data_IF_840130863329
#
_entry.id   IF_840130863329
#
_cell.length_a   1.000
_cell.length_b   1.000
_cell.length_c   1.000
_cell.angle_alpha   90.00
_cell.angle_beta   90.00
_cell.angle_gamma   90.00
#
_symmetry.space_group_name_H-M   'P 1'
#
loop_
_entity.id
_entity.type
_entity.pdbx_description
1 polymer ?
#
# COMPACT_ATOMS: atom_id res chain seq x y z
N UNK A 1 45.40 10.60 -20.95
CA UNK A 1 45.07 9.40 -19.64
C UNK A 1 45.25 9.97 -18.27
N UNK A 2 43.93 10.37 -17.97
CA UNK A 2 43.15 10.71 -16.69
C UNK A 2 42.66 9.86 -15.81
N UNK A 3 42.70 9.16 -15.35
CA UNK A 3 42.16 8.40 -14.71
C UNK A 3 40.91 8.80 -13.39
N UNK A 4 39.79 8.43 -13.92
CA UNK A 4 38.64 8.93 -13.14
C UNK A 4 38.32 7.91 -12.00
N UNK A 5 38.72 8.26 -10.52
CA UNK A 5 38.46 7.38 -9.64
C UNK A 5 36.86 6.53 -9.45
N UNK A 6 36.87 5.43 -9.57
CA UNK A 6 35.46 4.41 -9.56
C UNK A 6 34.98 5.10 -8.17
N UNK A 7 33.83 5.73 -8.36
CA UNK A 7 32.82 6.04 -7.46
C UNK A 7 32.09 4.61 -6.63
N UNK A 8 32.47 4.00 -5.65
CA UNK A 8 32.34 3.07 -5.21
C UNK A 8 30.86 3.35 -5.17
N UNK A 9 29.44 2.76 -4.59
CA UNK A 9 28.32 3.08 -4.70
C UNK A 9 28.32 2.83 -3.13
N UNK A 10 28.61 4.40 -2.51
CA UNK A 10 27.76 4.49 -1.06
C UNK A 10 26.82 3.64 -1.09
N UNK A 11 27.51 3.04 0.08
CA UNK A 11 26.30 2.35 0.90
C UNK A 11 25.40 3.33 1.37
N UNK A 12 24.30 3.46 1.17
CA UNK A 12 23.48 4.15 1.60
C UNK A 12 23.13 3.91 2.73
N UNK A 13 23.38 5.03 3.84
CA UNK A 13 23.21 4.81 5.20
C UNK A 13 21.47 4.63 5.87
N UNK A 14 21.56 3.33 6.02
CA UNK A 14 19.96 3.16 6.02
C UNK A 14 19.55 3.55 7.51
N UNK A 15 19.94 4.89 7.52
CA UNK A 15 19.10 5.65 8.89
C UNK A 15 17.76 5.86 8.28
N UNK A 16 16.82 4.93 7.92
CA UNK A 16 15.18 5.04 8.03
C UNK A 16 14.73 4.55 9.29
N UNK A 17 13.62 5.05 10.08
CA UNK A 17 13.17 4.67 10.83
C UNK A 17 12.84 3.32 11.27
N UNK A 18 12.90 2.81 9.75
CA UNK A 18 11.80 1.38 9.44
C UNK A 18 13.43 0.54 9.23
N UNK A 19 14.38 0.57 9.27
CA UNK A 19 15.56 -0.23 8.70
C UNK A 19 15.70 -1.32 10.28
N UNK A 20 15.39 -0.78 11.47
CA UNK A 20 15.20 -1.79 12.87
C UNK A 20 13.73 -2.69 12.94
N UNK A 21 13.02 -2.27 11.62
CA UNK A 21 11.78 -3.34 12.14
C UNK A 21 12.30 -5.00 12.03
N UNK A 22 12.16 -5.72 13.18
CA UNK A 22 11.68 -7.37 12.83
C UNK A 22 11.96 -7.55 11.11
N UNK A 23 10.80 -7.20 10.55
CA UNK A 23 10.34 -7.59 9.27
C UNK A 23 11.32 -7.45 8.23
N UNK A 24 12.26 -6.19 8.34
CA UNK A 24 13.26 -5.80 7.56
C UNK A 24 14.33 -6.58 7.57
N UNK A 25 14.73 -6.96 8.79
CA UNK A 25 16.27 -7.88 9.31
C UNK A 25 16.13 -9.52 8.49
N UNK A 26 14.81 -9.54 8.27
CA UNK A 26 14.47 -11.07 7.11
C UNK A 26 15.08 -10.47 6.02
N UNK A 27 14.43 -9.74 5.47
CA UNK A 27 15.20 -9.38 4.12
C UNK A 27 16.33 -8.89 3.92
N UNK A 28 17.38 -8.37 5.02
CA UNK A 28 18.61 -7.93 4.76
C UNK A 28 19.45 -8.79 4.85
N UNK A 29 18.93 -10.09 5.75
CA UNK A 29 19.88 -11.05 6.23
C UNK A 29 19.83 -11.94 4.80
N UNK A 30 18.85 -11.76 3.89
CA UNK A 30 18.60 -12.67 2.35
C UNK A 30 19.23 -12.61 1.57
N UNK A 31 19.84 -13.45 0.62
CA UNK A 31 20.59 -13.44 -0.23
C UNK A 31 19.85 -13.00 -1.48
N UNK A 32 19.15 -13.77 -1.68
CA UNK A 32 17.95 -14.03 -2.47
C UNK A 32 17.08 -12.56 -2.72
N UNK A 33 16.95 -12.30 -4.06
CA UNK A 33 15.78 -10.99 -3.98
C UNK A 33 14.03 -11.10 -3.38
N UNK A 34 13.35 -9.81 -3.06
CA UNK A 34 12.09 -9.67 -2.70
C UNK A 34 11.01 -11.16 -2.54
N UNK A 35 10.78 -11.66 -4.23
CA UNK A 35 9.98 -12.59 -4.77
C UNK A 35 10.47 -13.60 -3.76
N UNK A 36 11.53 -14.72 -4.19
CA UNK A 36 12.32 -15.51 -3.41
C UNK A 36 11.99 -15.77 -2.11
N UNK A 37 12.42 -14.41 -1.58
CA UNK A 37 12.18 -14.83 0.25
C UNK A 37 11.05 -14.76 0.51
N UNK A 38 10.14 -14.09 0.15
CA UNK A 38 8.63 -14.14 0.07
C UNK A 38 8.26 -15.48 -0.08
N UNK A 39 8.35 -16.23 -0.98
CA UNK A 39 8.46 -17.49 -1.14
C UNK A 39 9.04 -18.02 -0.51
N UNK A 40 9.84 -18.38 0.44
CA UNK A 40 10.98 -19.23 1.30
C UNK A 40 9.74 -18.87 3.00
N UNK A 41 9.34 -17.99 3.04
CA UNK A 41 8.42 -17.62 4.18
C UNK A 41 7.49 -18.12 4.15
N UNK A 42 6.51 -18.10 2.58
CA UNK A 42 5.53 -19.33 2.93
C UNK A 42 5.53 -20.75 3.01
N UNK A 43 6.88 -20.96 2.09
CA UNK A 43 7.20 -22.42 2.51
C UNK A 43 7.77 -22.93 4.08
N UNK A 44 8.16 -22.11 4.81
CA UNK A 44 8.77 -22.10 5.77
C UNK A 44 7.44 -22.53 6.97
N UNK A 45 6.59 -21.77 6.69
CA UNK A 45 5.36 -21.55 7.51
C UNK A 45 4.10 -23.00 7.21
N UNK A 46 4.32 -23.35 5.79
CA UNK A 46 3.74 -24.78 5.70
C UNK A 46 4.59 -25.77 5.73
N UNK A 47 5.85 -25.64 5.91
CA UNK A 47 6.77 -27.02 6.59
C UNK A 47 6.35 -27.20 8.48
N UNK A 48 6.25 -26.03 9.05
CA UNK A 48 6.02 -25.62 9.92
C UNK A 48 4.59 -26.23 10.32
N UNK A 49 3.46 -25.90 9.52
CA UNK A 49 2.03 -26.78 9.68
C UNK A 49 2.45 -27.92 9.68
N UNK A 50 2.98 -28.54 8.95
CA UNK A 50 2.69 -29.71 8.50
C UNK A 50 3.41 -30.62 9.52
N UNK A 51 5.03 -30.26 10.37
CA UNK A 51 5.49 -30.90 10.98
C UNK A 51 4.39 -30.76 12.49
N UNK A 52 3.66 -29.58 12.82
CA UNK A 52 2.60 -29.42 13.97
C UNK A 52 1.69 -30.16 13.55
N UNK A 53 1.28 -30.71 12.44
CA UNK A 53 0.41 -31.81 12.01
C UNK A 53 0.46 -33.14 12.05
N UNK A 54 1.78 -33.23 11.77
CA UNK A 54 2.31 -34.67 11.97
C UNK A 54 2.44 -34.89 13.49
N UNK A 55 3.21 -34.31 14.65
CA UNK A 55 2.88 -34.24 15.56
C UNK A 55 1.77 -34.23 16.36
N UNK A 56 0.92 -33.68 15.85
CA UNK A 56 -0.63 -33.82 16.57
C UNK A 56 -1.08 -35.06 16.29
N UNK A 57 -0.97 -36.23 14.80
CA UNK A 57 -1.63 -36.87 14.48
C UNK A 57 -2.69 -36.41 13.46
N UNK A 58 -2.82 -34.94 13.24
CA UNK A 58 -3.55 -34.47 12.39
C UNK A 58 -4.39 -35.23 11.77
N UNK A 59 -5.69 -35.60 11.25
CA UNK A 59 -6.59 -36.32 9.92
C UNK A 59 -5.92 -35.95 8.72
N UNK A 60 -5.17 -36.74 7.54
CA UNK A 60 -4.54 -36.30 6.22
C UNK A 60 -5.61 -35.79 5.55
N UNK A 61 -6.42 -36.45 5.59
CA UNK A 61 -7.57 -36.20 5.20
C UNK A 61 -8.34 -34.47 5.20
N UNK A 62 -8.28 -34.09 6.40
CA UNK A 62 -8.23 -32.29 6.72
C UNK A 62 -6.93 -31.41 6.33
N UNK A 63 -6.09 -32.16 6.63
CA UNK A 63 -5.04 -31.29 5.56
C UNK A 63 -4.95 -31.08 4.34
N UNK A 64 -5.34 -32.39 3.47
CA UNK A 64 -5.46 -32.15 1.79
C UNK A 64 -6.87 -31.37 1.57
N UNK A 65 -7.69 -31.86 2.12
CA UNK A 65 -9.04 -31.13 1.76
C UNK A 65 -8.78 -29.71 1.33
N UNK A 66 -9.40 -28.63 0.12
CA UNK A 66 -8.88 -27.63 -0.17
C UNK A 66 -10.79 -26.83 -0.01
N UNK A 67 -11.27 -27.20 1.36
CA UNK A 67 -12.05 -26.49 2.04
C UNK A 67 -11.95 -25.25 3.22
N UNK A 68 -12.18 -24.39 3.13
CA UNK A 68 -12.30 -23.11 4.26
C UNK A 68 -12.37 -23.73 5.89
N UNK A 69 -13.27 -24.71 5.72
CA UNK A 69 -13.32 -25.23 7.10
C UNK A 69 -12.39 -26.27 7.20
N UNK A 70 -11.24 -26.84 6.63
CA UNK A 70 -10.13 -27.74 6.86
C UNK A 70 -8.82 -26.84 7.10
N UNK A 71 -8.05 -27.33 8.42
CA UNK A 71 -6.71 -27.15 8.26
C UNK A 71 -6.28 -26.57 7.86
N UNK A 72 -5.96 -27.34 6.72
CA UNK A 72 -4.85 -27.31 5.54
C UNK A 72 -5.04 -26.14 4.69
N UNK A 73 -6.18 -26.26 3.99
CA UNK A 73 -6.39 -24.62 3.14
C UNK A 73 -6.59 -23.46 4.51
N UNK A 74 -6.42 -23.21 5.93
CA UNK A 74 -6.43 -22.24 6.39
C UNK A 74 -5.07 -21.77 6.41
N UNK A 75 -4.43 -22.88 6.67
CA UNK A 75 -2.56 -22.77 6.87
C UNK A 75 -1.95 -22.03 5.52
N UNK A 76 -2.64 -22.61 4.10
CA UNK A 76 -2.03 -22.38 2.94
C UNK A 76 -2.22 -21.00 2.79
N UNK A 77 -3.37 -20.38 3.11
CA UNK A 77 -4.33 -18.96 3.17
C UNK A 77 -3.17 -17.99 4.31
N UNK A 78 -3.40 -18.41 5.41
CA UNK A 78 -2.33 -17.90 6.35
C UNK A 78 -1.13 -17.25 6.25
N UNK A 79 -0.39 -18.88 5.86
CA UNK A 79 1.23 -18.38 4.96
C UNK A 79 1.22 -17.40 4.16
N UNK A 80 0.31 -17.60 2.95
CA UNK A 80 0.25 -16.80 1.66
C UNK A 80 0.04 -15.22 1.88
N UNK A 81 -1.03 -15.51 3.25
CA UNK A 81 -1.23 -13.66 3.58
C UNK A 81 0.30 -13.10 4.20
N UNK A 82 0.79 -14.05 5.25
CA UNK A 82 2.41 -13.51 5.85
C UNK A 82 2.90 -13.15 4.89
N UNK A 83 3.59 -14.38 4.01
CA UNK A 83 4.12 -14.13 3.26
C UNK A 83 4.23 -12.74 2.12
N UNK A 84 2.59 -12.32 1.50
CA UNK A 84 2.36 -11.65 0.47
C UNK A 84 2.43 -10.06 1.21
N UNK A 85 2.27 -9.98 2.51
CA UNK A 85 1.88 -8.55 3.58
C UNK A 85 3.78 -8.15 3.31
N UNK A 86 4.50 -9.25 4.07
CA UNK A 86 6.10 -8.47 4.25
C UNK A 86 6.92 -8.48 2.81
N UNK A 87 6.60 -8.98 1.97
CA UNK A 87 6.73 -9.20 0.34
C UNK A 87 6.24 -7.89 0.17
N UNK A 88 4.89 -7.39 -0.04
CA UNK A 88 4.75 -6.38 -0.51
C UNK A 88 4.96 -5.20 -0.06
N UNK A 89 5.46 -5.08 1.65
CA UNK A 89 5.86 -4.18 2.76
C UNK A 89 7.48 -3.77 2.22
N UNK A 90 8.21 -4.68 1.65
CA UNK A 90 9.53 -4.58 1.19
C UNK A 90 9.62 -3.74 -0.34
N UNK A 91 8.85 -4.57 -1.17
CA UNK A 91 8.99 -4.27 -2.61
C UNK A 91 8.56 -2.74 -2.16
N UNK A 92 7.28 -2.04 -2.20
CA UNK A 92 7.49 -0.85 -1.69
C UNK A 92 8.38 0.02 -1.40
N UNK A 93 8.90 -0.08 -0.34
CA UNK A 93 10.02 0.41 0.25
C UNK A 93 11.25 0.49 -0.76
N UNK A 94 11.50 -0.78 -1.63
CA UNK A 94 12.68 -0.31 -2.75
C UNK A 94 12.56 0.67 -3.30
N UNK A 95 10.81 0.38 -3.94
CA UNK A 95 10.29 1.24 -5.23
C UNK A 95 10.08 2.79 -4.91
N UNK A 96 9.79 3.36 -3.79
CA UNK A 96 9.80 4.11 -3.02
C UNK A 96 11.56 4.36 -2.99
N UNK A 97 12.67 4.12 -2.70
CA UNK A 97 13.90 5.02 -2.22
C UNK A 97 14.48 4.68 -3.22
N UNK A 98 14.18 4.24 -5.07
CA UNK A 98 14.14 4.29 -6.06
C UNK A 98 13.70 6.14 -6.76
N UNK A 99 12.45 6.50 -6.05
CA UNK A 99 11.98 7.82 -6.60
C UNK A 99 12.01 8.90 -5.38
N UNK A 100 12.60 8.39 -4.75
CA UNK A 100 13.23 10.06 -3.56
C UNK A 100 14.16 10.43 -3.95
N UNK A 101 14.82 10.30 -4.97
CA UNK A 101 16.20 11.56 -5.90
C UNK A 101 14.73 12.39 -6.38
N UNK A 102 13.91 12.15 -7.16
CA UNK A 102 13.19 12.75 -8.10
C UNK A 102 12.10 13.87 -6.73
N UNK A 103 11.61 13.04 -5.50
CA UNK A 103 10.63 13.55 -4.39
C UNK A 103 11.10 14.69 -3.87
N UNK A 104 13.17 14.13 -3.37
CA UNK A 104 14.01 15.10 -3.14
C UNK A 104 14.13 16.77 -3.83
N UNK A 105 14.36 16.29 -5.09
CA UNK A 105 14.03 17.97 -5.78
C UNK A 105 12.47 18.43 -5.68
N UNK A 106 11.44 17.69 -5.89
CA UNK A 106 10.13 18.28 -5.36
C UNK A 106 9.98 18.97 -4.00
N UNK A 107 10.55 18.64 -3.24
CA UNK A 107 10.26 19.17 -2.00
C UNK A 107 11.51 20.09 -1.13
N UNK A 108 11.85 21.43 -1.05
CA UNK A 108 12.47 22.28 -0.71
C UNK A 108 12.80 22.36 0.38
N UNK A 109 13.76 21.62 0.66
CA UNK A 109 14.30 22.09 2.40
C UNK A 109 14.02 21.04 3.11
N UNK A 110 13.76 19.54 2.94
CA UNK A 110 13.28 18.78 3.93
C UNK A 110 13.76 17.47 4.48
N UNK A 111 15.27 17.34 4.48
CA UNK A 111 15.81 16.19 4.72
C UNK A 111 16.36 15.98 6.05
N UNK A 112 16.13 17.05 7.05
CA UNK A 112 16.62 17.19 8.43
C UNK A 112 15.84 16.69 9.65
N UNK A 113 14.73 16.77 9.44
CA UNK A 113 13.66 16.53 10.25
C UNK A 113 12.88 15.08 11.01
N UNK A 114 13.27 14.36 9.64
CA UNK A 114 12.51 12.96 10.02
C UNK A 114 13.52 12.00 11.33
N UNK A 115 14.48 12.36 11.70
CA UNK A 115 15.41 11.69 12.63
C UNK A 115 14.92 11.93 14.31
N UNK A 116 14.56 13.07 14.58
CA UNK A 116 13.99 13.17 15.93
C UNK A 116 13.01 12.38 16.50
N UNK A 117 11.89 12.57 15.62
CA UNK A 117 10.66 11.66 16.26
C UNK A 117 10.41 10.48 16.54
N UNK A 118 11.32 9.73 15.91
CA UNK A 118 11.05 8.02 15.54
C UNK A 118 11.93 7.66 16.83
N UNK A 119 12.39 7.93 17.53
CA UNK A 119 12.81 7.29 18.93
C UNK A 119 11.56 6.89 19.72
N UNK A 120 11.01 8.09 19.98
CA UNK A 120 9.57 8.09 21.06
C UNK A 120 8.60 7.08 20.05
N UNK A 121 8.69 6.95 18.95
CA UNK A 121 7.66 6.16 18.49
C UNK A 121 7.86 4.76 18.22
N UNK A 122 9.13 4.24 18.58
CA UNK A 122 8.89 2.61 18.42
C UNK A 122 8.71 2.24 19.86
N UNK A 123 8.91 2.77 20.63
CA UNK A 123 7.80 1.98 21.86
C UNK A 123 6.62 1.73 21.57
N UNK A 124 6.12 2.69 21.30
CA UNK A 124 4.40 3.31 21.06
C UNK A 124 3.98 1.99 19.80
N UNK A 125 5.06 1.69 18.67
CA UNK A 125 4.91 0.91 17.73
C UNK A 125 4.97 -0.51 18.58
N UNK A 126 5.76 -0.86 19.37
CA UNK A 126 5.67 -2.41 19.75
C UNK A 126 4.23 -2.66 20.55
N UNK A 127 4.27 -1.45 21.57
CA UNK A 127 2.57 -1.84 22.20
C UNK A 127 1.18 -1.96 21.59
N UNK A 128 1.51 -1.29 19.77
CA UNK A 128 0.42 -1.55 18.94
C UNK A 128 0.88 -3.14 18.79
N UNK A 129 1.99 -3.18 18.20
CA UNK A 129 2.06 -4.94 17.75
C UNK A 129 2.09 -5.62 18.84
N UNK A 130 1.64 -5.37 20.13
CA UNK A 130 1.76 -6.71 21.15
C UNK A 130 -0.16 -6.43 21.21
N UNK A 131 -0.51 -5.52 20.60
CA UNK A 131 -2.41 -5.48 21.00
C UNK A 131 -3.02 -5.74 19.88
N UNK A 132 -2.15 -6.30 18.85
CA UNK A 132 -2.37 -7.01 17.21
C UNK A 132 -2.25 -8.13 17.57
N UNK A 133 -0.83 -8.38 18.17
CA UNK A 133 -0.57 -10.19 18.42
C UNK A 133 -1.50 -10.50 19.19
N UNK A 134 -2.08 -9.95 20.06
CA UNK A 134 -3.07 -10.52 21.46
C UNK A 134 -4.52 -10.30 20.62
N UNK A 135 -4.77 -9.32 19.87
CA UNK A 135 -6.25 -10.02 19.46
C UNK A 135 -5.91 -10.81 18.06
N UNK A 136 -5.35 -11.44 17.31
CA UNK A 136 -5.07 -12.25 16.84
C UNK A 136 -4.46 -13.55 17.51
N UNK A 137 -4.71 -13.75 18.48
CA UNK A 137 -4.49 -14.82 19.49
C UNK A 137 -5.94 -15.03 19.66
N UNK A 138 -6.56 -14.22 19.91
CA UNK A 138 -8.22 -14.05 20.51
C UNK A 138 -8.77 -14.60 19.47
N UNK A 139 -8.74 -14.18 18.16
CA UNK A 139 -9.17 -14.59 16.64
C UNK A 139 -8.54 -15.72 16.62
N UNK A 140 -7.67 -16.11 16.90
CA UNK A 140 -7.15 -18.14 16.93
C UNK A 140 -8.09 -18.82 17.57
N UNK A 141 -7.99 -18.25 18.94
CA UNK A 141 -9.33 -18.89 19.80
C UNK A 141 -10.57 -19.06 19.99
N UNK A 142 -11.27 -17.68 19.04
CA UNK A 142 -12.70 -18.04 18.45
C UNK A 142 -12.80 -18.51 17.35
N UNK A 143 -11.54 -18.67 16.31
CA UNK A 143 -12.13 -19.08 15.29
C UNK A 143 -11.43 -20.77 14.89
N UNK A 144 -10.93 -21.49 15.29
CA UNK A 144 -10.52 -22.60 15.60
C UNK A 144 -11.13 -23.47 16.36
N UNK A 145 -11.73 -24.10 16.01
CA UNK A 145 -12.64 -25.35 16.49
C UNK A 145 -12.03 -25.85 17.70
N UNK A 146 -12.85 -26.46 18.51
CA UNK A 146 -13.11 -26.82 20.11
C UNK A 146 -12.10 -28.54 20.18
N UNK A 147 -12.51 -28.98 18.81
CA UNK A 147 -11.85 -29.91 18.90
C UNK A 147 -10.15 -30.33 18.61
N UNK A 148 -10.22 -29.41 17.72
CA UNK A 148 -8.56 -29.11 17.27
C UNK A 148 -8.01 -28.04 18.45
N UNK A 149 -8.22 -27.82 19.16
CA UNK A 149 -7.90 -26.96 20.68
C UNK A 149 -7.55 -27.82 21.58
N UNK A 150 -8.61 -28.91 21.46
CA UNK A 150 -8.43 -29.90 22.85
C UNK A 150 -7.78 -31.27 22.38
N UNK A 151 -7.44 -31.52 20.90
CA UNK A 151 -7.01 -33.16 20.54
C UNK A 151 -5.68 -32.78 19.86
N UNK A 152 -5.61 -31.55 18.61
CA UNK A 152 -4.65 -31.44 17.99
C UNK A 152 -3.88 -29.94 18.32
N UNK A 153 -3.51 -29.75 19.96
CA UNK A 153 -3.06 -28.83 20.64
C UNK A 153 -1.85 -28.22 19.66
N UNK A 154 -0.57 -28.80 18.90
CA UNK A 154 0.24 -28.55 18.41
C UNK A 154 -0.27 -27.55 16.83
N UNK A 155 -1.24 -28.26 16.44
CA UNK A 155 -2.09 -27.52 15.46
C UNK A 155 -2.38 -26.09 15.91
N UNK A 156 -3.21 -25.92 16.87
CA UNK A 156 -3.84 -25.12 17.52
C UNK A 156 -2.47 -23.83 18.01
N UNK A 157 -1.07 -24.22 18.50
CA UNK A 157 -0.09 -23.19 18.46
C UNK A 157 -0.41 -22.69 17.56
N UNK A 158 0.56 -23.35 15.99
CA UNK A 158 0.77 -22.66 14.90
C UNK A 158 -0.12 -21.89 14.60
N UNK A 159 -1.65 -22.25 14.48
CA UNK A 159 -2.50 -21.19 14.21
C UNK A 159 -3.13 -19.80 15.07
N UNK A 160 -2.45 -20.00 16.69
CA UNK A 160 -2.02 -18.80 17.34
C UNK A 160 -1.06 -18.07 16.91
N UNK A 161 0.00 -18.92 16.60
CA UNK A 161 1.00 -18.14 16.51
C UNK A 161 1.42 -17.22 14.97
N UNK A 162 0.86 -17.72 14.14
CA UNK A 162 0.37 -17.07 13.01
C UNK A 162 -0.54 -16.07 12.88
N UNK A 163 -1.56 -16.57 13.96
CA UNK A 163 -3.03 -15.31 13.68
C UNK A 163 -2.28 -14.21 14.60
N UNK A 164 -1.54 -14.38 15.16
CA UNK A 164 -0.94 -13.58 16.21
C UNK A 164 0.10 -12.64 15.72
N UNK A 165 1.06 -12.99 14.83
CA UNK A 165 2.04 -12.63 13.91
C UNK A 165 1.28 -11.48 12.76
N UNK A 166 0.14 -12.19 11.98
CA UNK A 166 -0.59 -11.42 11.31
C UNK A 166 -1.21 -10.28 12.12
N UNK A 167 -1.70 -10.47 13.47
CA UNK A 167 -2.35 -9.21 14.36
C UNK A 167 -1.67 -8.23 14.09
N UNK A 168 -0.11 -8.60 14.88
CA UNK A 168 0.65 -7.38 14.88
C UNK A 168 1.12 -6.98 13.86
N UNK A 169 1.31 -8.04 12.84
CA UNK A 169 1.61 -6.67 11.65
C UNK A 169 0.50 -6.10 10.85
N UNK A 170 -0.47 -6.62 11.24
CA UNK A 170 -1.70 -5.51 10.70
C UNK A 170 -2.19 -4.44 11.32
N UNK A 171 -2.20 -4.53 12.74
CA UNK A 171 -1.90 -3.56 13.19
C UNK A 171 -0.73 -2.25 13.67
N UNK A 172 0.73 -2.90 13.33
CA UNK A 172 1.60 -1.91 13.01
C UNK A 172 1.61 -1.33 11.47
N UNK A 173 1.09 -2.31 10.67
CA UNK A 173 0.77 -1.87 9.25
C UNK A 173 -0.30 -1.03 9.21
N UNK A 174 -1.12 -0.28 9.87
CA UNK A 174 -2.61 0.64 9.79
C UNK A 174 -2.15 1.81 10.22
N UNK A 175 -1.51 1.50 11.91
CA UNK A 175 -0.78 2.63 12.40
C UNK A 175 0.58 3.58 11.02
N UNK A 176 1.46 2.61 10.98
CA UNK A 176 2.40 2.84 10.31
C UNK A 176 1.37 3.72 8.86
N UNK A 177 1.17 3.24 8.13
CA UNK A 177 0.40 3.67 7.31
C UNK A 177 -0.31 5.20 6.59
N UNK A 178 -0.58 5.22 8.28
CA UNK A 178 -1.57 6.37 8.83
C UNK A 178 -1.04 7.54 9.17
N UNK A 179 0.32 7.21 9.91
CA UNK A 179 1.06 7.97 10.45
C UNK A 179 1.40 8.52 8.68
N UNK A 180 2.89 7.69 7.94
CA UNK A 180 3.40 7.88 6.52
C UNK A 180 2.10 8.93 5.62
N UNK A 181 1.01 9.01 5.93
CA UNK A 181 -0.23 9.55 4.72
C UNK A 181 -0.16 10.79 5.62
N UNK A 182 -0.03 11.11 7.17
CA UNK A 182 -0.12 12.05 7.62
C UNK A 182 1.18 12.91 7.47
N UNK A 183 2.50 12.22 7.74
CA UNK A 183 3.62 13.10 7.59
C UNK A 183 3.66 13.30 6.07
N UNK A 184 3.44 12.65 5.33
CA UNK A 184 3.51 13.02 3.49
C UNK A 184 2.66 14.21 3.00
N UNK A 185 1.29 14.55 3.82
CA UNK A 185 0.33 15.64 3.68
C UNK A 185 1.07 16.72 4.39
N UNK A 186 1.32 16.87 5.53
CA UNK A 186 1.94 17.77 6.38
C UNK A 186 3.52 18.34 5.25
N UNK A 187 4.30 17.72 4.59
CA UNK A 187 5.54 17.76 3.55
C UNK A 187 4.84 18.45 2.48
N UNK A 188 4.21 17.82 2.26
CA UNK A 188 3.45 18.54 0.69
C UNK A 188 2.56 20.22 0.96
N UNK A 189 1.81 19.82 2.41
CA UNK A 189 1.21 21.18 2.82
C UNK A 189 2.59 22.11 3.05
N UNK A 190 3.49 22.21 3.49
CA UNK A 190 5.03 22.79 3.29
C UNK A 190 5.68 23.10 2.78
N UNK A 191 6.50 21.75 1.70
CA UNK A 191 7.34 22.05 1.66
C UNK A 191 7.36 21.98 -0.21
N UNK A 192 6.14 21.73 -0.76
CA UNK A 192 5.79 20.94 -2.62
C UNK A 192 5.47 22.75 -2.97
N UNK A 193 6.48 22.82 -3.67
CA UNK A 193 6.33 23.73 -5.03
C UNK A 193 5.91 23.35 -5.78
N UNK A 194 4.64 23.69 -6.33
CA UNK A 194 3.66 23.01 -7.83
C UNK A 194 4.29 23.78 -8.77
N UNK A 195 5.09 23.39 -9.51
CA UNK A 195 5.42 24.20 -11.20
C UNK A 195 4.34 23.68 -12.30
N UNK A 196 3.19 24.50 -12.18
CA UNK A 196 2.09 24.17 -12.92
C UNK A 196 2.60 23.90 -14.74
N UNK A 197 3.71 24.10 -15.13
CA UNK A 197 4.05 23.35 -16.51
C UNK A 197 4.78 22.37 -16.45
N UNK A 198 4.90 21.76 -15.16
CA UNK A 198 5.92 20.65 -14.84
C UNK A 198 4.99 19.44 -14.06
N UNK A 199 4.02 19.23 -14.08
CA UNK A 199 2.30 18.53 -13.06
C UNK A 199 2.85 17.12 -12.97
N UNK A 200 3.53 16.68 -14.72
CA UNK A 200 3.91 15.64 -15.01
C UNK A 200 4.31 15.08 -13.72
N UNK A 201 5.90 15.63 -13.32
CA UNK A 201 6.65 15.13 -11.99
C UNK A 201 5.67 14.92 -10.70
N UNK A 202 4.66 15.24 -10.26
CA UNK A 202 3.67 15.25 -9.17
C UNK A 202 3.34 13.75 -9.57
N UNK A 203 3.30 12.86 -10.85
CA UNK A 203 3.03 11.66 -11.28
C UNK A 203 3.87 10.46 -9.96
N UNK A 204 4.54 10.95 -9.78
CA UNK A 204 5.32 9.97 -8.64
C UNK A 204 4.71 10.20 -7.14
N UNK A 205 4.60 10.71 -7.15
CA UNK A 205 3.09 10.87 -5.68
C UNK A 205 2.46 9.69 -5.79
N UNK A 206 1.61 10.24 -7.13
CA UNK A 206 0.63 9.16 -7.32
C UNK A 206 1.02 7.64 -7.35
N UNK A 207 1.70 7.53 -7.73
CA UNK A 207 2.81 6.32 -8.10
C UNK A 207 2.88 4.93 -6.75
N UNK A 208 3.70 6.01 -6.06
CA UNK A 208 3.46 6.03 -4.35
C UNK A 208 2.54 5.52 -3.68
N UNK A 209 1.63 6.44 -3.67
CA UNK A 209 0.42 6.34 -3.01
C UNK A 209 -0.54 5.14 -3.64
N UNK A 210 -0.23 4.33 -5.06
CA UNK A 210 -1.13 3.71 -5.33
C UNK A 210 -0.52 2.62 -5.09
N UNK A 211 1.38 2.14 -4.86
CA UNK A 211 1.49 0.95 -4.24
C UNK A 211 1.64 0.63 -2.66
N UNK A 212 1.51 1.97 -2.18
CA UNK A 212 0.84 1.15 -0.66
C UNK A 212 -0.47 0.86 -0.62
N UNK A 213 -1.18 1.59 -1.44
CA UNK A 213 -3.05 1.33 -1.25
C UNK A 213 -2.51 -0.64 -1.84
N UNK A 214 -1.78 -1.09 -2.81
CA UNK A 214 -1.91 -2.49 -3.47
C UNK A 214 -1.63 -3.40 -1.97
N UNK A 215 -0.44 -2.84 -1.13
CA UNK A 215 -0.32 -3.49 -0.24
C UNK A 215 -1.50 -4.50 0.38
N UNK A 216 -2.79 -3.22 0.79
CA UNK A 216 -3.76 -3.66 1.66
C UNK A 216 -4.91 -4.51 0.33
N UNK A 217 -4.76 -4.08 -0.78
CA UNK A 217 -5.49 -5.08 -1.75
C UNK A 217 -4.99 -6.39 -2.17
N UNK A 218 -3.88 -6.66 -1.81
CA UNK A 218 -2.46 -7.76 -1.97
C UNK A 218 -3.54 -8.64 -1.15
N UNK A 219 -3.28 -8.23 -0.06
CA UNK A 219 -3.90 -8.90 1.29
C UNK A 219 -5.33 -9.25 0.82
N UNK A 220 -6.61 -8.41 0.81
CA UNK A 220 -7.84 -8.65 0.62
C UNK A 220 -8.01 -9.92 -0.67
N UNK A 221 -7.06 -9.57 -1.74
CA UNK A 221 -7.29 -10.39 -2.51
C UNK A 221 -6.62 -12.23 -2.22
N UNK A 222 -5.60 -12.34 -1.40
CA UNK A 222 -5.60 -13.81 -0.42
C UNK A 222 -6.89 -13.74 0.30
N UNK A 223 -7.09 -13.01 0.96
CA UNK A 223 -8.02 -13.40 1.92
C UNK A 223 -9.47 -14.11 1.06
N UNK A 224 -9.76 -13.65 -0.04
CA UNK A 224 -10.69 -13.99 -0.69
C UNK A 224 -10.76 -15.14 -1.38
N UNK A 225 -9.86 -15.82 -1.01
CA UNK A 225 -9.51 -17.28 -1.34
C UNK A 225 -10.45 -17.97 -0.46
N UNK A 226 -11.01 -17.46 0.92
CA UNK A 226 -11.69 -18.52 2.27
C UNK A 226 -12.80 -18.39 1.62
N UNK A 227 -13.81 -17.83 -0.03
CA UNK A 227 -14.48 -17.58 -0.77
C UNK A 227 -14.83 -19.18 -0.91
N UNK A 228 -13.62 -19.71 -1.09
CA UNK A 228 -13.61 -21.12 -1.81
C UNK A 228 -14.44 -22.22 -1.55
N UNK A 229 -14.73 -22.11 -0.76
CA UNK A 229 -15.26 -23.24 -0.07
C UNK A 229 -16.91 -23.03 0.63
N UNK A 230 -17.65 -22.01 0.05
CA UNK A 230 -19.37 -21.85 -0.20
C UNK A 230 -19.71 -21.34 1.30
N UNK A 231 -18.99 -21.35 2.68
CA UNK A 231 -19.32 -20.30 3.50
C UNK A 231 -18.53 -19.84 3.93
N UNK A 232 -18.55 -18.56 4.30
CA UNK A 232 -17.80 -17.60 4.49
C UNK A 232 -17.80 -17.11 5.73
N UNK A 233 -16.82 -16.95 6.94
CA UNK A 233 -17.00 -16.52 8.02
C UNK A 233 -17.49 -15.08 8.03
N UNK A 234 -17.95 -14.10 9.28
CA UNK A 234 -18.26 -12.71 8.95
C UNK A 234 -17.30 -12.19 9.35
N UNK A 235 -16.71 -12.57 10.20
CA UNK A 235 -15.08 -12.00 10.32
C UNK A 235 -14.21 -11.91 8.69
N UNK A 236 -14.42 -12.89 7.82
CA UNK A 236 -13.46 -12.80 6.47
C UNK A 236 -14.24 -11.42 5.80
N UNK A 237 -15.39 -11.40 5.63
CA UNK A 237 -16.03 -9.94 4.90
C UNK A 237 -15.65 -9.11 5.63
N UNK A 238 -15.61 -8.93 7.22
CA UNK A 238 -14.86 -7.65 7.96
C UNK A 238 -13.39 -7.56 7.79
N UNK A 239 -12.51 -8.52 7.87
CA UNK A 239 -11.30 -8.00 6.84
C UNK A 239 -10.93 -7.39 5.49
N UNK A 240 -11.74 -8.15 4.85
CA UNK A 240 -11.93 -7.56 3.32
C UNK A 240 -12.17 -6.31 2.82
N UNK A 241 -13.45 -6.05 3.91
CA UNK A 241 -14.10 -4.53 3.74
C UNK A 241 -12.99 -3.56 4.33
N UNK A 242 -12.78 -3.92 5.22
CA UNK A 242 -11.62 -3.18 6.10
C UNK A 242 -10.28 -3.03 5.02
N UNK A 243 -9.57 -3.83 4.83
CA UNK A 243 -8.31 -3.92 3.74
C UNK A 243 -8.63 -2.78 2.80
N UNK A 244 -9.91 -3.30 2.25
CA UNK A 244 -10.43 -2.29 0.60
C UNK A 244 -10.60 -1.12 1.08
N UNK A 245 -11.01 -0.94 1.73
CA UNK A 245 -11.52 0.53 2.80
C UNK A 245 -10.19 1.32 3.21
N UNK A 246 -9.33 0.62 3.88
CA UNK A 246 -8.28 0.94 4.32
C UNK A 246 -6.97 1.56 2.98
N UNK A 247 -7.10 0.71 1.76
CA UNK A 247 -6.82 0.81 0.56
C UNK A 247 -7.28 2.16 -0.11
N UNK A 248 -8.89 2.25 -0.41
CA UNK A 248 -8.99 3.57 -1.24
C UNK A 248 -8.27 4.60 -0.11
N UNK A 249 -8.79 4.43 1.00
CA UNK A 249 -8.91 5.74 1.84
C UNK A 249 -7.28 6.07 2.16
N UNK A 250 -6.42 5.39 1.95
CA UNK A 250 -4.81 5.68 1.76
C UNK A 250 -4.91 6.37 0.40
N UNK A 251 -5.16 5.78 -0.63
CA UNK A 251 -5.39 6.15 -1.99
C UNK A 251 -5.66 7.79 -1.97
N UNK A 252 -6.92 8.14 -1.84
CA UNK A 252 -7.88 9.24 -1.82
C UNK A 252 -6.95 10.18 -1.05
N UNK A 253 -6.46 10.01 0.24
CA UNK A 253 -6.60 10.78 0.95
C UNK A 253 -4.83 11.70 0.91
N UNK A 254 -3.75 10.71 -0.21
CA UNK A 254 -2.78 11.23 -0.44
C UNK A 254 -3.10 11.97 -1.65
N UNK A 255 -3.96 11.93 -1.99
CA UNK A 255 -4.13 12.68 -3.57
C UNK A 255 -4.86 14.23 -3.23
N UNK A 256 -5.59 13.65 -2.53
CA UNK A 256 -6.60 15.03 -1.88
C UNK A 256 -5.69 16.04 -1.76
N UNK A 257 -4.41 16.03 -1.12
CA UNK A 257 -3.56 17.33 -0.51
C UNK A 257 -2.77 17.35 -1.71
N UNK A 258 -2.19 16.98 -2.40
CA UNK A 258 -2.07 17.32 -3.96
C UNK A 258 -2.77 18.11 -4.62
N UNK A 259 -3.56 17.12 -4.84
CA UNK A 259 -5.22 18.35 -6.05
C UNK A 259 -5.32 19.53 -5.07
N UNK A 260 -5.39 19.35 -3.95
CA UNK A 260 -5.99 20.60 -3.69
C UNK A 260 -4.67 22.02 -3.92
N UNK A 261 -3.96 21.35 -3.76
CA UNK A 261 -2.51 22.16 -3.84
C UNK A 261 -2.00 22.90 -5.07
N UNK A 262 -2.08 21.89 -6.27
CA UNK A 262 -2.62 22.24 -7.65
C UNK A 262 -3.48 23.07 -7.96
N UNK A 263 -4.64 22.90 -7.19
CA UNK A 263 -6.06 23.69 -7.87
C UNK A 263 -5.52 25.04 -7.20
N UNK A 264 -4.97 25.38 -6.29
CA UNK A 264 -4.88 26.82 -5.46
C UNK A 264 -3.94 27.29 -6.34
N UNK A 265 -3.17 26.73 -6.82
CA UNK A 265 -1.78 27.26 -7.57
C UNK A 265 -2.43 27.13 -8.97
N UNK A 266 -2.84 26.86 -9.69
CA UNK A 266 -3.52 27.30 -10.93
C UNK A 266 -4.41 28.08 -10.45
N UNK A 267 -5.74 28.35 -9.89
CA UNK A 267 -6.37 29.90 -9.55
C UNK A 267 -5.30 30.43 -9.42
N UNK A 268 -4.69 30.86 -8.75
CA UNK A 268 -3.95 31.83 -8.10
C UNK A 268 -3.40 32.30 -9.49
N UNK A 269 -2.26 31.50 -10.03
CA UNK A 269 -1.76 32.02 -11.33
C UNK A 269 -2.86 32.33 -12.52
N UNK A 270 -3.84 31.44 -12.64
CA UNK A 270 -5.20 32.46 -13.71
C UNK A 270 -5.73 33.48 -13.38
N UNK A 271 -5.63 33.86 -12.08
CA UNK A 271 -6.07 35.10 -11.31
C UNK A 271 -4.97 36.32 -11.57
N UNK A 272 -3.79 35.73 -11.61
CA UNK A 272 -2.67 36.86 -11.73
C UNK A 272 -2.79 36.84 -13.39
N UNK A 273 -2.76 36.20 -14.11
CA UNK A 273 -2.77 36.34 -15.94
C UNK A 273 -3.57 37.52 -16.11
N UNK A 274 -5.23 36.82 -15.50
CA UNK A 274 -6.10 37.50 -15.91
C UNK A 274 -6.34 39.13 -15.38
N UNK A 275 -5.50 39.76 -14.37
CA UNK A 275 -5.20 40.79 -14.08
C UNK A 275 -4.25 41.65 -15.05
N UNK A 276 -3.39 40.88 -15.15
CA UNK A 276 -2.23 41.16 -16.44
C UNK A 276 -3.46 41.57 -17.55
N UNK A 277 -3.61 40.87 -17.75
CA UNK A 277 -4.61 40.82 -19.50
C UNK A 277 -5.31 41.82 -19.12
N UNK A 278 -5.98 42.32 -18.21
CA UNK A 278 -6.73 43.24 -18.04
C UNK A 278 -6.22 44.54 -17.89
N UNK A 279 -5.21 44.75 -18.01
CA UNK A 279 -4.23 45.66 -17.22
C UNK A 279 -3.72 46.16 -19.19
N UNK A 280 -3.10 45.09 -19.91
CA UNK A 280 -2.49 45.28 -21.00
C UNK A 280 -4.15 45.37 -21.97
N UNK A 281 -4.76 45.10 -21.82
CA UNK A 281 -6.24 45.25 -22.89
C UNK A 281 -5.94 46.51 -23.46
N UNK A 282 -6.14 47.36 -22.15
CA UNK A 282 -6.19 48.99 -23.02
C UNK A 282 -5.04 49.63 -23.21
N UNK A 283 -4.12 49.36 -22.79
CA UNK A 283 -2.30 49.49 -23.75
C UNK A 283 -2.66 49.21 -25.55
N UNK A 284 -3.22 47.59 -25.79
CA UNK A 284 -2.68 46.99 -26.51
C UNK A 284 -3.47 47.59 -27.82
N UNK A 285 -4.44 48.65 -27.45
CA UNK A 285 -5.46 49.00 -28.42
C UNK A 285 -4.57 50.32 -29.75
N UNK A 286 -3.52 50.59 -28.47
CA UNK A 286 -2.55 52.09 -29.40
C UNK A 286 -1.18 51.89 -29.29
N UNK A 287 -0.91 49.97 -29.20
CA UNK A 287 0.55 49.73 -29.12
C UNK A 287 1.15 48.69 -29.56
N UNK A 288 1.57 47.88 -30.87
CA UNK A 288 1.56 46.61 -31.40
C UNK A 288 2.31 45.53 -30.58
N UNK A 289 3.45 46.49 -29.53
CA UNK A 289 4.17 45.63 -28.89
C UNK A 289 3.32 45.18 -27.57
N UNK A 290 2.39 45.87 -26.61
CA UNK A 290 1.78 45.37 -26.15
C UNK A 290 0.61 44.17 -26.52
N UNK A 291 -0.31 44.81 -28.01
CA UNK A 291 -1.05 43.60 -28.58
C UNK A 291 -0.20 42.23 -28.84
N UNK A 292 1.01 42.04 -29.20
CA UNK A 292 1.68 41.22 -29.01
C UNK A 292 2.10 40.22 -27.39
N UNK A 293 2.26 41.07 -26.63
CA UNK A 293 2.56 40.48 -25.20
C UNK A 293 1.16 39.87 -24.67
N UNK A 294 0.01 41.05 -25.25
CA UNK A 294 -1.30 40.27 -24.82
C UNK A 294 -1.84 38.65 -25.62
N UNK A 295 -1.46 38.89 -26.11
CA UNK A 295 -1.37 37.29 -27.37
C UNK A 295 -0.21 36.27 -26.82
N UNK A 296 0.70 36.43 -26.30
CA UNK A 296 1.64 35.61 -25.50
C UNK A 296 0.84 35.27 -24.09
N UNK A 297 -0.07 36.29 -23.52
CA UNK A 297 -0.64 36.30 -22.08
C UNK A 297 -1.56 35.27 -21.92
N UNK A 298 -2.25 35.56 -23.21
CA UNK A 298 -3.71 34.65 -23.90
C UNK A 298 -3.74 32.72 -24.15
N UNK A 299 -2.57 32.80 -24.62
CA UNK A 299 -1.83 31.56 -25.11
C UNK A 299 -1.50 30.84 -23.30
N UNK A 300 -1.16 31.62 -22.81
CA UNK A 300 -0.38 31.06 -21.30
C UNK A 300 -1.44 30.68 -20.35
N UNK A 301 -2.56 31.97 -20.52
CA UNK A 301 -4.06 31.30 -19.72
C UNK A 301 -4.38 30.00 -20.51
N UNK A 302 -4.74 30.18 -21.59
CA UNK A 302 -5.24 28.48 -21.99
C UNK A 302 -4.11 27.63 -21.90
N UNK A 303 -3.17 27.51 -21.34
CA UNK A 303 -2.07 26.44 -21.20
C UNK A 303 -2.28 26.20 -19.56
N UNK A 304 -2.47 26.97 -18.70
CA UNK A 304 -2.48 27.02 -17.29
C UNK A 304 -3.80 26.08 -17.28
N UNK A 305 -5.19 27.14 -17.73
CA UNK A 305 -6.16 26.57 -17.82
C UNK A 305 -6.49 24.79 -18.40
N UNK A 306 -6.06 24.71 -19.25
CA UNK A 306 -5.68 23.20 -19.60
C UNK A 306 -4.61 21.99 -18.88
N UNK A 307 -3.98 22.68 -17.61
CA UNK A 307 -3.64 21.82 -16.64
C UNK A 307 -4.43 21.18 -16.08
N UNK A 308 -4.34 19.42 -15.48
CA UNK A 308 -4.82 19.00 -15.20
C UNK A 308 -4.54 19.20 -13.79
N UNK A 309 -6.01 18.65 -12.87
CA UNK A 309 -5.33 18.96 -11.04
C UNK A 309 -5.28 17.99 -10.44
N UNK A 310 -5.57 16.89 -11.36
CA UNK A 310 -4.72 15.45 -10.75
C UNK A 310 -3.73 15.04 -10.93
N UNK A 311 -2.94 14.73 -9.75
CA UNK A 311 -1.70 14.35 -10.27
C UNK A 311 -1.52 13.14 -10.53
N UNK A 312 -1.97 12.35 -11.51
CA UNK A 312 -2.60 10.89 -11.73
C UNK A 312 -2.82 10.71 -13.42
N UNK A 313 -1.95 10.06 -14.47
CA UNK A 313 -2.78 9.97 -15.42
C UNK A 313 -3.97 8.40 -15.20
N UNK A 314 -4.98 8.42 -16.36
CA UNK A 314 -5.83 7.29 -16.52
C UNK A 314 -5.54 6.29 -16.37
N UNK A 315 -4.48 5.67 -17.36
CA UNK A 315 -3.62 4.13 -16.73
C UNK A 315 -3.72 4.00 -15.46
N UNK A 316 -3.24 4.87 -14.35
CA UNK A 316 -3.19 4.66 -12.83
C UNK A 316 -4.05 4.36 -12.17
N UNK A 317 -5.58 5.45 -12.73
CA UNK A 317 -7.28 5.33 -12.19
C UNK A 317 -7.49 3.92 -12.38
N UNK A 318 -7.56 3.40 -13.88
CA UNK A 318 -7.28 2.18 -14.48
C UNK A 318 -7.38 1.06 -13.51
N UNK A 319 -5.51 1.14 -13.33
CA UNK A 319 -4.96 0.33 -12.55
C UNK A 319 -5.70 0.04 -11.18
N UNK A 320 -5.78 0.72 -10.32
CA UNK A 320 -6.07 1.05 -9.24
C UNK A 320 -7.47 0.50 -8.96
N UNK A 321 -8.59 0.61 -9.84
CA UNK A 321 -9.23 0.22 -10.47
C UNK A 321 -9.79 -1.38 -10.65
N UNK A 322 -8.90 -1.94 -11.56
CA UNK A 322 -8.82 -3.27 -11.54
C UNK A 322 -8.52 -4.21 -10.20
N UNK A 323 -7.47 -3.45 -9.46
CA UNK A 323 -6.74 -3.69 -8.57
C UNK A 323 -7.86 -4.05 -7.29
N UNK A 324 -9.18 -3.32 -6.89
CA UNK A 324 -9.92 -3.26 -6.64
C UNK A 324 -10.97 -4.30 -6.81
N UNK A 325 -10.96 -4.58 -8.13
CA UNK A 325 -12.25 -5.65 -8.40
C UNK A 325 -11.08 -6.83 -8.54
N UNK A 326 -9.97 -7.37 -8.59
CA UNK A 326 -9.71 -8.53 -8.20
C UNK A 326 -9.91 -9.34 -6.71
N UNK A 327 -9.94 -8.30 -5.62
CA UNK A 327 -10.89 -9.12 -4.52
C UNK A 327 -11.96 -9.90 -4.51
N UNK A 328 -12.87 -8.70 -5.44
CA UNK A 328 -14.54 -9.20 -5.77
C UNK A 328 -14.31 -10.27 -6.73
N UNK A 329 -14.03 -10.62 -8.02
CA UNK A 329 -13.89 -11.91 -8.76
C UNK A 329 -14.46 -13.11 -7.86
N UNK A 330 -13.46 -13.49 -6.93
CA UNK A 330 -13.75 -15.21 -6.10
C UNK A 330 -15.17 -15.24 -6.06
N UNK A 331 -15.87 -13.52 -5.13
CA UNK A 331 -17.19 -14.07 -4.80
C UNK A 331 -18.57 -13.51 -6.27
N UNK A 332 -18.09 -12.74 -7.09
CA UNK A 332 -18.48 -12.92 -7.71
C UNK A 332 -18.81 -14.15 -8.90
N UNK A 333 -17.74 -14.64 -9.49
CA UNK A 333 -17.37 -16.23 -9.93
C UNK A 333 -18.54 -17.16 -8.79
N UNK A 334 -18.46 -17.18 -7.81
CA UNK A 334 -18.98 -18.01 -6.65
C UNK A 334 -20.31 -17.94 -7.05
N UNK A 335 -20.73 -16.89 -7.00
CA UNK A 335 -22.34 -16.37 -6.97
C UNK A 335 -23.19 -16.62 -8.52
N UNK A 336 -22.37 -16.47 -9.27
CA UNK A 336 -22.41 -16.48 -10.45
C UNK A 336 -22.74 -18.47 -10.91
N UNK A 337 -21.88 -19.01 -10.30
CA UNK A 337 -22.00 -20.40 -10.42
C UNK A 337 -23.20 -21.52 -9.64
N UNK A 338 -23.25 -20.28 -8.80
CA UNK A 338 -24.51 -21.13 -7.56
C UNK A 338 -25.81 -20.83 -8.41
N UNK A 339 -25.99 -19.55 -8.78
CA UNK A 339 -26.66 -19.42 -9.81
C UNK A 339 -27.20 -19.93 -11.27
N UNK A 340 -26.47 -20.42 -12.03
CA UNK A 340 -25.92 -21.61 -12.76
C UNK A 340 -26.70 -22.70 -12.54
N UNK A 341 -26.12 -23.11 -11.16
CA UNK A 341 -26.25 -24.68 -10.88
C UNK A 341 -27.88 -24.82 -10.11
N UNK A 342 -28.24 -23.65 -9.61
CA UNK A 342 -29.59 -23.61 -9.24
C UNK A 342 -30.32 -23.56 -10.38
N UNK A 343 -30.25 -22.80 -10.93
CA UNK A 343 -31.60 -22.64 -12.51
C UNK A 343 -31.46 -23.47 -13.75
N UNK A 344 -30.18 -23.79 -13.84
CA UNK A 344 -29.84 -24.89 -14.83
C UNK A 344 -29.38 -26.56 -14.53
N UNK A 345 -29.33 -27.37 -13.56
CA UNK A 345 -29.08 -28.00 -12.80
C UNK A 345 -30.81 -29.09 -13.34
N UNK A 346 -30.71 -29.04 -14.23
CA UNK A 346 -31.58 -30.41 -14.92
C UNK A 346 -31.68 -31.78 -14.35
#
# INVERSE_FOLDING_TARGET
MSDLPATHPTQANDDSPFADAFEQSIFAVSPVGTFATSVAIFLVLMVLFEITALIARYPLADQLRLSPQEGGWQAIILSLITAVALGMQRYVRLKDSEDDSVLSRLLTGGSATFGASQAAARGKLLWIGMSGAALGLVIAFMAVPVTVRTQHLPVFLWFGMTMSLLGALFARGAVMTRRGARDFADLVDRHLKVDLLRVDELNVIGRSSARVSLIWLSVAAVVCLFFAGGQTPLLVIAIIIFSAGMALWIFFRSLERVHNKIRQAKRAELDRVRHEIAQMRSQAAHDHTAASRLHGLLAYETRIAAVHEWPFDQSTLLRVGVYVLIPAAPATGQALMRYFVEHFSL
#
